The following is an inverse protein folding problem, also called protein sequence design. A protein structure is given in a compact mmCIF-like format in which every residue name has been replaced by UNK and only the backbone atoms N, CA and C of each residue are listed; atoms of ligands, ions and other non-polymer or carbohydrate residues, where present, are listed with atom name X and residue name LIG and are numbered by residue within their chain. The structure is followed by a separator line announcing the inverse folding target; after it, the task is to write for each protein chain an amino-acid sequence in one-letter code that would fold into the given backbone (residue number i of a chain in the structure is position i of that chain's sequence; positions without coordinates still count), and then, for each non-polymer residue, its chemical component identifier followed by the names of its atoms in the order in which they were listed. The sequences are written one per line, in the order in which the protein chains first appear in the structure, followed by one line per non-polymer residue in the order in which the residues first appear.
data_IF_896601889844
#
_entry.id   IF_896601889844
#
_cell.length_a   1.000
_cell.length_b   1.000
_cell.length_c   1.000
_cell.angle_alpha   90.00
_cell.angle_beta   90.00
_cell.angle_gamma   90.00
#
_symmetry.space_group_name_H-M   'P 1'
#
loop_
_entity.id
_entity.type
_entity.pdbx_description
1 polymer ?
#
# COMPACT_ATOMS: atom_id res chain seq x y z
N UNK A 1 -9.12 -10.89 -5.58
CA UNK A 1 -9.88 -10.69 -4.68
C UNK A 1 -9.55 -9.66 -3.76
N UNK A 2 -10.61 -8.71 -3.30
CA UNK A 2 -10.06 -7.40 -2.75
C UNK A 2 -10.38 -7.30 -1.26
N UNK A 3 -9.94 -6.37 -0.50
CA UNK A 3 -10.01 -6.15 0.93
C UNK A 3 -9.52 -4.74 1.03
N UNK A 4 -9.93 -4.70 2.11
CA UNK A 4 -9.87 -3.24 3.31
C UNK A 4 -8.96 -3.78 4.43
N UNK A 5 -8.25 -3.03 4.30
CA UNK A 5 -6.80 -2.78 5.62
C UNK A 5 -6.61 -1.24 6.26
N UNK A 6 -6.45 -1.63 7.20
CA UNK A 6 -6.10 0.09 8.12
C UNK A 6 -4.69 0.09 7.16
N UNK A 7 -4.12 1.14 7.07
CA UNK A 7 -2.95 1.68 6.55
C UNK A 7 -1.72 1.67 7.40
N UNK A 8 -1.15 0.87 7.90
CA UNK A 8 -0.35 1.10 8.92
C UNK A 8 1.36 1.59 8.55
N UNK A 9 1.68 2.69 8.93
CA UNK A 9 3.03 3.55 9.06
C UNK A 9 3.93 2.85 9.94
N UNK A 10 5.46 2.72 9.59
CA UNK A 10 6.72 2.11 9.69
C UNK A 10 6.80 2.73 11.07
N UNK A 11 6.91 3.77 11.21
CA UNK A 11 7.30 4.78 12.10
C UNK A 11 6.48 5.64 12.35
N UNK A 12 6.51 6.20 13.50
CA UNK A 12 5.41 7.76 13.77
C UNK A 12 5.82 8.71 13.25
N UNK A 13 4.69 9.41 12.27
CA UNK A 13 4.80 10.50 11.56
C UNK A 13 5.61 10.03 10.05
N UNK A 14 5.27 8.98 9.40
CA UNK A 14 6.68 8.27 8.59
C UNK A 14 5.05 8.61 7.37
N UNK A 15 5.35 8.91 6.08
CA UNK A 15 4.94 8.39 4.94
C UNK A 15 5.45 6.62 4.90
N UNK A 16 5.91 6.47 4.95
CA UNK A 16 6.53 5.04 5.37
C UNK A 16 5.63 4.04 5.56
N UNK A 17 4.67 2.94 4.78
CA UNK A 17 4.12 1.79 5.29
C UNK A 17 4.78 0.51 5.46
N UNK A 18 4.06 0.26 6.51
CA UNK A 18 4.82 -1.19 7.11
C UNK A 18 3.97 -2.43 6.07
N UNK A 19 4.91 -3.25 5.71
CA UNK A 19 4.79 -4.20 4.33
C UNK A 19 5.86 -5.58 4.73
N UNK A 20 6.10 -6.11 6.00
CA UNK A 20 6.33 -6.82 6.29
C UNK A 20 5.30 -7.72 6.88
N UNK A 21 5.74 -9.61 6.39
CA UNK A 21 4.37 -10.22 7.00
C UNK A 21 5.71 -11.01 7.77
N UNK A 22 4.53 -12.30 8.38
CA UNK A 22 5.27 -13.32 8.99
C UNK A 22 6.31 -14.25 8.27
N UNK A 23 5.94 -13.97 6.53
CA UNK A 23 6.69 -14.99 6.00
C UNK A 23 7.35 -14.23 5.21
N UNK A 24 6.96 -12.75 4.77
CA UNK A 24 7.58 -12.64 4.21
C UNK A 24 7.61 -10.84 4.13
N UNK A 25 8.10 -9.87 3.05
CA UNK A 25 7.64 -8.49 2.48
C UNK A 25 7.25 -8.40 1.64
N UNK A 26 6.02 -7.06 1.32
CA UNK A 26 6.19 -6.40 -0.04
C UNK A 26 6.78 -5.38 -0.28
N UNK A 27 7.25 -5.67 -1.68
CA UNK A 27 7.93 -4.65 -2.24
C UNK A 27 7.69 -3.66 -3.29
N UNK A 28 7.63 -2.81 -3.67
CA UNK A 28 6.74 -1.69 -4.70
C UNK A 28 7.77 -2.01 -5.58
N UNK A 29 7.46 -2.36 -6.95
CA UNK A 29 7.97 -3.24 -8.12
C UNK A 29 7.52 -2.00 -9.57
N UNK A 30 6.22 -1.64 -9.39
CA UNK A 30 6.01 -0.80 -10.02
C UNK A 30 6.02 0.96 -10.02
N UNK A 31 5.66 1.44 -11.37
CA UNK A 31 5.71 3.10 -11.02
C UNK A 31 4.42 3.94 -9.90
N UNK A 32 4.12 4.51 -9.63
CA UNK A 32 3.61 4.93 -8.32
C UNK A 32 2.54 5.92 -9.10
N UNK A 33 1.01 5.53 -9.50
CA UNK A 33 0.11 6.06 -10.21
C UNK A 33 -0.74 6.87 -9.41
N UNK A 34 -0.92 7.95 -9.72
CA UNK A 34 -2.31 9.09 -9.06
C UNK A 34 -2.86 9.88 -10.01
N UNK A 35 -4.65 10.02 -9.48
CA UNK A 35 -4.93 10.91 -9.83
C UNK A 35 -5.17 12.66 -9.34
N UNK A 36 -4.68 13.46 -10.08
CA UNK A 36 -4.62 14.67 -9.72
C UNK A 36 -5.49 15.59 -10.04
N UNK A 37 -6.52 15.19 -10.58
CA UNK A 37 -7.41 15.98 -10.82
C UNK A 37 -8.93 16.33 -9.88
N UNK A 38 -8.79 15.96 -9.04
CA UNK A 38 -10.34 16.18 -8.07
C UNK A 38 -10.01 16.32 -6.78
N UNK A 39 -10.59 17.02 -6.01
CA UNK A 39 -10.51 17.69 -4.40
C UNK A 39 -10.32 16.31 -3.37
N UNK A 40 -10.69 15.08 -4.03
CA UNK A 40 -10.26 13.91 -3.68
C UNK A 40 -9.29 12.82 -4.74
N UNK A 41 -8.55 12.89 -4.68
CA UNK A 41 -7.22 12.34 -5.00
C UNK A 41 -7.18 10.79 -4.82
N UNK A 42 -6.45 10.05 -5.74
CA UNK A 42 -6.19 8.12 -5.54
C UNK A 42 -4.90 7.83 -5.33
N UNK A 43 -3.92 7.04 -5.13
CA UNK A 43 -2.73 7.06 -5.32
C UNK A 43 -3.06 5.64 -5.32
N UNK A 44 -2.07 4.83 -6.50
CA UNK A 44 -1.93 3.77 -6.43
C UNK A 44 -0.18 2.94 -6.77
N UNK A 45 -0.28 2.04 -5.69
CA UNK A 45 1.03 1.19 -5.55
C UNK A 45 0.65 -0.14 -6.06
N UNK A 46 1.92 -1.01 -7.03
CA UNK A 46 2.33 -2.26 -7.26
C UNK A 46 3.28 -2.94 -6.35
N UNK A 47 2.56 -3.73 -6.11
CA UNK A 47 3.97 -4.64 -4.99
C UNK A 47 4.04 -5.72 -5.52
N UNK A 48 5.10 -6.95 -5.30
CA UNK A 48 5.54 -7.87 -5.25
C UNK A 48 5.87 -8.50 -3.75
N UNK A 49 5.59 -9.92 -3.74
CA UNK A 49 5.38 -10.44 -2.54
C UNK A 49 6.92 -11.40 -2.48
N UNK A 50 7.91 -10.88 -1.88
CA UNK A 50 9.27 -11.53 -1.72
C UNK A 50 8.82 -12.22 -0.39
N UNK A 51 9.20 -13.77 -0.84
CA UNK A 51 9.33 -14.71 0.80
C UNK A 51 10.76 -14.80 1.61
N UNK A 52 10.61 -14.94 2.84
CA UNK A 52 12.38 -14.94 3.38
C UNK A 52 12.48 -13.23 3.53
N UNK A 53 14.05 -13.63 4.40
CA UNK A 53 14.31 -12.42 5.08
C UNK A 53 15.25 -11.42 3.55
N UNK A 54 15.08 -10.44 3.84
CA UNK A 54 15.72 -9.73 2.64
C UNK A 54 16.79 -9.84 1.42
N UNK A 55 18.02 -10.48 2.70
CA UNK A 55 19.36 -10.93 1.62
C UNK A 55 18.90 -12.06 0.89
N UNK A 56 18.30 -13.04 1.56
CA UNK A 56 17.88 -14.64 0.87
C UNK A 56 16.25 -15.09 0.30
N UNK A 57 15.82 -13.48 0.26
CA UNK A 57 14.65 -14.10 -0.33
C UNK A 57 14.12 -14.26 -1.20
N UNK A 58 12.96 -15.09 -1.88
CA UNK A 58 12.48 -15.55 -3.14
C UNK A 58 11.58 -14.58 -3.26
N UNK A 59 11.35 -14.06 -4.74
CA UNK A 59 10.36 -13.11 -5.44
C UNK A 59 8.98 -14.55 -6.07
N UNK A 60 8.00 -13.73 -4.98
CA UNK A 60 6.61 -15.02 -5.67
C UNK A 60 5.98 -14.85 -6.60
N UNK A 61 4.98 -15.29 -7.52
CA UNK A 61 3.96 -14.90 -8.37
C UNK A 61 2.92 -13.83 -7.76
N UNK A 62 3.27 -13.43 -6.31
CA UNK A 62 1.54 -12.59 -5.90
C UNK A 62 2.30 -11.30 -6.26
N UNK A 63 1.55 -10.50 -6.32
CA UNK A 63 0.99 -9.25 -6.85
C UNK A 63 0.02 -8.62 -6.06
N UNK A 64 -0.09 -7.68 -5.57
CA UNK A 64 -0.96 -6.68 -4.93
C UNK A 64 -1.14 -5.36 -5.30
N UNK A 65 -1.91 -5.12 -5.80
CA UNK A 65 -2.27 -3.33 -6.05
C UNK A 65 -3.00 -2.83 -4.61
N UNK A 66 -2.04 -1.80 -4.21
CA UNK A 66 -2.49 -0.77 -3.34
C UNK A 66 -3.21 0.56 -3.53
N UNK A 67 -4.37 0.21 -3.25
CA UNK A 67 -5.01 2.03 -3.66
C UNK A 67 -5.29 2.92 -2.52
N UNK A 68 -5.18 4.14 -2.15
CA UNK A 68 -5.49 5.23 -1.46
C UNK A 68 -6.05 6.30 -1.65
N UNK A 69 -6.84 6.69 -0.76
CA UNK A 69 -7.82 7.93 -0.98
C UNK A 69 -6.41 8.77 -0.31
N UNK A 70 -6.22 10.23 -1.10
CA UNK A 70 -5.95 11.13 -0.40
C UNK A 70 -6.81 12.10 -0.22
N UNK A 71 -7.58 13.00 0.68
CA UNK A 71 -8.43 13.84 0.65
C UNK A 71 -7.46 15.20 1.04
N UNK A 72 -7.53 16.71 0.35
CA UNK A 72 -6.97 17.29 0.28
C UNK A 72 -6.76 17.91 2.21
N UNK A 73 -5.89 18.75 2.69
CA UNK A 73 -5.39 18.98 4.07
C UNK A 73 -6.49 20.00 4.58
N UNK A 74 -7.65 20.32 3.76
CA UNK A 74 -9.07 21.44 4.83
C UNK A 74 -9.26 20.55 5.16
N UNK A 75 -9.38 19.17 6.29
CA UNK A 75 -10.44 18.56 7.09
C UNK A 75 -9.57 18.58 8.40
N UNK A 76 -9.95 19.48 9.20
CA UNK A 76 -9.39 19.52 10.29
C UNK A 76 -9.49 18.50 11.52
N UNK A 77 -10.19 17.33 10.41
CA UNK A 77 -9.80 15.67 11.74
C UNK A 77 -9.83 15.08 9.71
N UNK A 78 -8.89 15.02 10.14
CA UNK A 78 -8.03 14.12 8.86
C UNK A 78 -8.71 12.60 9.32
N UNK A 79 -9.76 11.94 8.73
CA UNK A 79 -9.86 10.48 9.29
C UNK A 79 -9.21 10.07 9.15
N UNK A 80 -8.97 9.60 10.66
CA UNK A 80 -7.62 8.87 11.19
C UNK A 80 -7.46 7.45 10.52
N UNK A 81 -7.68 6.77 9.33
CA UNK A 81 -7.81 5.89 8.69
C UNK A 81 -7.73 5.78 7.18
N UNK A 82 -7.21 5.97 6.58
CA UNK A 82 -6.81 6.14 5.10
C UNK A 82 -6.73 4.74 4.99
N UNK A 83 -8.26 3.77 4.91
CA UNK A 83 -8.01 2.39 4.70
C UNK A 83 -7.62 2.37 3.17
N UNK A 84 -6.38 1.38 3.22
CA UNK A 84 -6.37 0.63 2.01
C UNK A 84 -7.25 0.07 1.13
N UNK A 85 -7.37 -0.06 -0.18
CA UNK A 85 -8.31 -0.73 -0.78
C UNK A 85 -6.95 -1.72 -1.32
N UNK A 86 -6.68 -3.37 -0.82
CA UNK A 86 -5.57 -4.22 -1.37
C UNK A 86 -6.77 -4.95 -2.47
N UNK A 87 -6.06 -5.29 -3.94
CA UNK A 87 -6.09 -5.92 -4.73
C UNK A 87 -5.02 -7.11 -5.35
N UNK A 88 -5.52 -8.68 -4.91
CA UNK A 88 -4.77 -9.42 -5.23
C UNK A 88 -5.52 -9.98 -6.55
N UNK A 89 -4.77 -10.25 -7.51
CA UNK A 89 -5.45 -10.77 -8.65
C UNK A 89 -5.09 -12.04 -8.30
N UNK A 90 -6.27 -13.27 -8.07
CA UNK A 90 -5.86 -14.35 -7.86
C UNK A 90 -5.18 -15.10 -8.82
N UNK A 91 -3.97 -15.81 -8.67
CA UNK A 91 -2.70 -16.47 -9.56
C UNK A 91 -3.64 -17.58 -10.07
#
# INVERSE_FOLDING_TARGET
MFFFSPRVYKYNNSARIERTTALGFWKITGKRTSDQGSRVHWEKEDLDLYEGRVRQSKKTNWVMYEYYLVEDEENPNPTRWPSSIKFCPLA
#
